data_IF_109766766262
#
_entry.id   IF_109766766262
#
_cell.length_a   1.000
_cell.length_b   1.000
_cell.length_c   1.000
_cell.angle_alpha   90.00
_cell.angle_beta   90.00
_cell.angle_gamma   90.00
#
_symmetry.space_group_name_H-M   'P 1'
#
loop_
_entity.id
_entity.type
_entity.pdbx_description
1 polymer ?
#
# COMPACT_ATOMS: atom_id res chain seq x y z
N UNK A 1 -7.94 -3.94 21.86
CA UNK A 1 -6.85 -3.24 21.75
C UNK A 1 -5.82 -4.47 20.85
N UNK A 2 -6.22 -4.19 19.29
CA UNK A 2 -4.88 -4.75 18.18
C UNK A 2 -5.46 -3.72 17.36
N UNK A 3 -4.19 -3.18 16.85
CA UNK A 3 -2.72 -4.40 16.46
C UNK A 3 -1.46 -2.87 15.88
N UNK A 4 -0.52 -3.26 16.95
CA UNK A 4 1.14 -2.51 16.37
C UNK A 4 1.41 -3.55 16.09
N UNK A 5 1.12 -4.24 14.51
CA UNK A 5 1.55 -5.42 13.41
C UNK A 5 2.60 -4.69 12.68
N UNK A 6 2.16 -3.43 12.75
CA UNK A 6 3.62 -2.55 11.32
C UNK A 6 4.03 -1.43 12.02
N UNK A 7 4.90 -0.68 12.32
CA UNK A 7 5.26 0.68 13.02
C UNK A 7 5.95 0.91 12.12
N UNK A 8 5.55 2.72 11.78
CA UNK A 8 6.44 3.22 11.14
C UNK A 8 7.34 4.06 11.50
N UNK A 9 7.36 4.13 12.55
CA UNK A 9 8.68 5.14 13.97
C UNK A 9 7.72 6.59 13.84
N UNK A 10 6.53 6.80 14.24
CA UNK A 10 6.41 8.12 14.31
C UNK A 10 6.42 8.95 12.51
N UNK A 11 6.78 8.22 12.24
CA UNK A 11 7.99 9.09 10.59
C UNK A 11 6.80 10.37 10.36
N UNK A 12 7.04 11.47 10.34
CA UNK A 12 6.15 12.77 10.10
C UNK A 12 5.44 12.56 8.56
N UNK A 13 6.41 12.24 7.66
CA UNK A 13 5.65 12.20 6.46
C UNK A 13 4.71 11.56 6.11
N UNK A 14 4.98 10.06 6.63
CA UNK A 14 4.30 8.81 6.79
C UNK A 14 2.99 9.41 7.24
N UNK A 15 2.63 9.87 8.45
CA UNK A 15 1.73 10.40 9.44
C UNK A 15 0.94 11.16 8.30
N UNK A 16 1.30 12.04 7.84
CA UNK A 16 1.17 13.33 6.96
C UNK A 16 -0.07 12.20 5.52
N UNK A 17 1.42 11.17 4.74
CA UNK A 17 0.58 10.52 4.02
C UNK A 17 -0.76 9.36 4.27
N UNK A 18 -0.65 9.20 5.57
CA UNK A 18 -1.70 8.09 6.04
C UNK A 18 -3.26 9.46 6.43
N UNK A 19 -2.54 10.17 7.20
CA UNK A 19 -3.72 11.40 7.09
C UNK A 19 -4.40 11.65 5.60
N UNK A 20 -4.18 11.57 4.46
CA UNK A 20 -4.23 11.96 3.24
C UNK A 20 -5.48 11.08 2.71
N UNK A 21 -5.29 9.84 3.23
CA UNK A 21 -5.59 8.47 2.68
C UNK A 21 -6.96 8.53 2.11
N UNK A 22 -7.62 8.44 1.22
CA UNK A 22 -8.72 8.48 0.52
C UNK A 22 -8.82 6.79 0.19
N UNK A 23 -9.72 5.70 0.55
CA UNK A 23 -10.36 4.62 0.13
C UNK A 23 -11.62 4.39 -1.04
N UNK A 24 -11.15 3.56 -2.22
CA UNK A 24 -12.54 3.48 -2.86
C UNK A 24 -13.06 2.15 -2.65
N UNK A 25 -14.07 1.43 -3.53
CA UNK A 25 -14.41 0.16 -3.03
C UNK A 25 -15.18 0.09 -4.69
N UNK A 26 -15.08 -0.51 -5.79
CA UNK A 26 -14.78 -0.99 -7.03
C UNK A 26 -16.74 -1.79 -7.03
N UNK A 27 -17.27 -2.19 -7.92
CA UNK A 27 -18.66 -2.58 -8.17
C UNK A 27 -18.10 -4.24 -8.05
N UNK A 28 -16.70 -4.53 -8.00
CA UNK A 28 -16.82 -6.51 -7.79
C UNK A 28 -16.34 -6.24 -6.29
N UNK A 29 -16.04 -5.23 -5.46
CA UNK A 29 -15.91 -5.47 -4.07
C UNK A 29 -14.36 -5.10 -3.28
N UNK A 30 -13.27 -5.09 -4.71
CA UNK A 30 -12.11 -4.54 -4.96
C UNK A 30 -11.52 -3.55 -3.60
N UNK A 31 -10.95 -3.50 -2.50
CA UNK A 31 -10.64 -2.13 -2.03
C UNK A 31 -9.39 -1.49 -2.61
N UNK A 32 -9.36 -0.31 -2.78
CA UNK A 32 -8.30 -0.05 -3.36
C UNK A 32 -8.31 2.16 -2.99
N UNK A 33 -6.63 2.32 -2.89
CA UNK A 33 -6.54 4.00 -2.93
C UNK A 33 -7.00 4.24 -3.80
N UNK A 34 -7.52 5.69 -4.04
CA UNK A 34 -8.50 6.43 -4.31
C UNK A 34 -6.96 7.72 -5.18
N UNK A 35 -6.10 7.68 -6.07
CA UNK A 35 -5.68 8.45 -6.32
C UNK A 35 -6.05 9.70 -7.03
N UNK A 36 -7.08 9.63 -7.30
CA UNK A 36 -7.79 10.81 -8.51
C UNK A 36 -8.45 11.78 -6.91
N UNK A 37 -9.09 11.23 -5.84
CA UNK A 37 -9.75 12.00 -4.90
C UNK A 37 -8.57 12.38 -3.55
N UNK A 38 -7.56 11.84 -3.43
CA UNK A 38 -6.62 12.33 -2.58
C UNK A 38 -6.60 13.84 -2.67
N UNK A 39 -6.30 14.64 -1.78
CA UNK A 39 -6.05 15.84 -1.77
C UNK A 39 -4.84 16.09 -2.02
N UNK A 40 -3.61 15.59 -1.43
CA UNK A 40 -2.43 15.17 -0.80
C UNK A 40 -1.51 14.08 -1.90
N UNK A 41 -0.24 13.86 -1.63
CA UNK A 41 0.40 12.76 -1.70
C UNK A 41 0.47 11.36 -0.73
N UNK A 42 -0.01 10.05 -1.28
CA UNK A 42 0.31 8.90 -0.73
C UNK A 42 1.08 7.73 -1.38
N UNK A 43 2.47 8.36 -1.58
CA UNK A 43 2.94 7.86 -2.63
C UNK A 43 3.77 6.73 -1.18
N UNK A 44 4.16 7.32 -0.22
CA UNK A 44 4.58 6.41 0.96
C UNK A 44 4.03 5.29 1.57
N UNK A 45 2.69 5.61 1.78
CA UNK A 45 1.98 4.49 2.57
C UNK A 45 1.31 3.67 0.91
N UNK A 46 1.55 4.07 -0.31
CA UNK A 46 1.31 2.93 -0.81
C UNK A 46 2.04 1.96 -1.09
N UNK A 47 3.51 2.35 -1.45
CA UNK A 47 4.57 1.75 -1.10
C UNK A 47 4.78 1.04 -0.46
N UNK A 48 4.87 0.96 0.87
CA UNK A 48 4.55 0.19 2.57
C UNK A 48 3.34 -0.66 1.63
N UNK A 49 2.32 -0.49 1.84
CA UNK A 49 1.20 -1.29 1.38
C UNK A 49 1.32 -2.60 -0.13
N UNK A 50 2.53 -1.96 -0.79
CA UNK A 50 3.24 -2.64 -2.02
C UNK A 50 4.25 -4.31 -1.47
N UNK A 51 4.76 -3.36 -0.19
CA UNK A 51 5.73 -4.31 0.10
C UNK A 51 5.70 -4.93 0.80
N UNK A 52 4.63 -4.66 1.79
CA UNK A 52 4.24 -5.42 2.82
C UNK A 52 3.64 -6.63 1.61
N UNK A 53 2.83 -6.45 0.94
CA UNK A 53 1.59 -7.35 0.36
C UNK A 53 2.84 -8.27 -1.07
N UNK A 54 3.69 -7.92 -1.49
CA UNK A 54 4.82 -8.76 -1.77
C UNK A 54 5.22 -9.35 -1.40
N UNK A 55 5.76 -8.77 0.13
CA UNK A 55 6.21 -9.97 1.16
C UNK A 55 5.59 -11.24 1.39
N UNK A 56 4.52 -10.95 2.13
CA UNK A 56 3.25 -11.91 2.48
C UNK A 56 3.05 -13.03 0.85
N UNK A 57 3.01 -12.64 0.07
CA UNK A 57 2.85 -12.71 -1.52
C UNK A 57 4.13 -13.77 -1.78
N UNK A 58 5.35 -13.29 -1.56
CA UNK A 58 6.63 -13.98 -1.50
C UNK A 58 6.29 -15.85 -0.36
N UNK A 59 5.99 -15.21 0.37
CA UNK A 59 5.90 -16.47 1.72
C UNK A 59 4.40 -17.57 1.06
N UNK A 60 3.59 -17.42 0.27
CA UNK A 60 3.07 -18.02 -0.46
C UNK A 60 3.36 -18.44 -1.82
N UNK A 61 4.59 -18.58 -1.98
CA UNK A 61 5.33 -18.56 -3.71
C UNK A 61 4.49 -17.85 -4.70
N UNK A 62 3.65 -16.83 -4.70
CA UNK A 62 2.84 -16.34 -5.85
C UNK A 62 3.16 -15.21 -6.13
N UNK A 63 4.59 -14.42 -6.38
CA UNK A 63 5.40 -13.68 -6.40
C UNK A 63 5.30 -13.04 -8.00
N UNK A 64 4.27 -12.08 -7.90
CA UNK A 64 4.26 -11.54 -9.76
C UNK A 64 5.23 -10.94 -9.94
N UNK A 65 6.28 -10.26 -8.68
CA UNK A 65 7.44 -9.29 -9.75
C UNK A 65 8.40 -10.36 -10.06
N UNK A 66 8.41 -11.65 -9.50
CA UNK A 66 9.69 -12.61 -9.74
C UNK A 66 9.24 -13.29 -10.91
N UNK A 67 7.97 -13.56 -11.02
CA UNK A 67 7.68 -14.51 -12.74
C UNK A 67 7.48 -13.37 -14.23
N UNK A 68 7.16 -11.87 -13.90
CA UNK A 68 7.50 -11.00 -15.03
C UNK A 68 8.47 -10.35 -15.17
N UNK A 69 9.37 -9.88 -13.94
CA UNK A 69 10.27 -9.00 -13.44
C UNK A 69 9.73 -7.76 -13.05
N UNK A 70 10.67 -6.95 -12.87
CA UNK A 70 10.04 -5.54 -12.34
C UNK A 70 9.93 -4.46 -14.17
N UNK A 71 9.03 -4.07 -14.09
CA UNK A 71 8.44 -3.35 -15.70
C UNK A 71 9.14 -1.93 -15.21
N UNK A 72 9.67 -1.44 -15.78
CA UNK A 72 10.62 0.02 -16.13
C UNK A 72 9.36 0.25 -16.69
N UNK A 73 8.84 1.13 -16.86
CA UNK A 73 7.89 2.25 -17.71
C UNK A 73 8.70 3.61 -17.75
#
# INVERSE_FOLDING_TARGET
MASKRIIHDNNPVMNWAISNMVIDIDAAGNVKPNKKKVPNKIDPVVASLTGFFTYMSDLQGQNIYQSRGAMVI
#
